data_IF_418406685225
#
_entry.id   IF_418406685225
#
_cell.length_a   1.000
_cell.length_b   1.000
_cell.length_c   1.000
_cell.angle_alpha   90.00
_cell.angle_beta   90.00
_cell.angle_gamma   90.00
#
_symmetry.space_group_name_H-M   'P 1'
#
loop_
_entity.id
_entity.type
_entity.pdbx_description
1 polymer ?
#
# COMPACT_ATOMS: atom_id res chain seq x y z
N UNK A 1 -5.63 18.46 -4.22
CA UNK A 1 -6.70 18.14 -5.89
C UNK A 1 -5.01 18.28 -6.80
N UNK A 2 -3.91 18.27 -6.70
CA UNK A 2 -2.52 18.86 -7.60
C UNK A 2 -1.82 17.35 -8.57
N UNK A 3 -2.36 16.39 -7.82
CA UNK A 3 -1.33 15.31 -8.21
C UNK A 3 -1.63 14.98 -9.39
N UNK A 4 -2.93 14.23 -10.20
CA UNK A 4 -3.57 14.39 -11.55
C UNK A 4 -2.99 15.29 -12.68
N UNK A 5 -3.19 16.39 -12.40
CA UNK A 5 -3.19 17.10 -13.13
C UNK A 5 -1.86 17.44 -14.11
N UNK A 6 -0.78 16.84 -13.48
CA UNK A 6 0.56 16.75 -14.11
C UNK A 6 0.61 15.74 -14.74
N UNK A 7 0.16 14.56 -14.33
CA UNK A 7 0.43 13.56 -15.27
C UNK A 7 -0.49 13.63 -16.71
N UNK A 8 -1.26 15.05 -16.92
CA UNK A 8 -1.57 15.66 -18.64
C UNK A 8 -0.67 16.41 -18.86
N UNK A 9 0.63 16.53 -18.30
CA UNK A 9 1.63 17.89 -18.31
C UNK A 9 2.44 16.55 -19.90
N UNK A 10 2.84 17.19 -20.57
CA UNK A 10 4.12 16.63 -21.50
C UNK A 10 5.61 16.97 -21.10
N UNK A 11 5.94 17.37 -20.17
CA UNK A 11 6.85 18.17 -19.48
C UNK A 11 7.02 18.91 -18.28
N UNK A 12 7.15 17.84 -17.16
CA UNK A 12 7.25 18.09 -15.57
C UNK A 12 8.04 17.77 -14.84
N UNK A 13 9.32 17.65 -13.96
CA UNK A 13 9.78 17.45 -13.22
C UNK A 13 9.61 17.94 -11.48
N UNK A 14 10.13 17.49 -10.63
CA UNK A 14 10.46 17.64 -9.27
C UNK A 14 11.14 17.55 -8.93
N UNK A 15 12.30 18.18 -7.91
CA UNK A 15 13.35 18.82 -7.70
C UNK A 15 13.61 19.09 -6.23
N UNK A 16 12.14 19.62 -5.46
CA UNK A 16 11.89 19.56 -4.07
C UNK A 16 12.34 18.41 -2.73
N UNK A 17 12.08 17.07 -3.33
CA UNK A 17 12.56 16.10 -2.36
C UNK A 17 13.96 16.19 -2.15
N UNK A 18 13.92 15.88 -0.86
CA UNK A 18 15.46 15.61 -0.32
C UNK A 18 16.29 14.85 -0.93
N UNK A 19 17.58 15.68 -1.22
CA UNK A 19 18.61 14.83 -1.87
C UNK A 19 19.13 13.70 -1.34
N UNK A 20 18.70 12.98 -0.76
CA UNK A 20 18.93 11.54 0.11
C UNK A 20 17.94 10.76 -0.07
N UNK A 21 16.90 11.05 -0.40
CA UNK A 21 15.92 10.06 -0.98
C UNK A 21 16.24 8.79 -1.81
N UNK A 22 16.60 7.90 -1.50
CA UNK A 22 17.23 6.45 -2.65
C UNK A 22 16.20 6.90 -4.22
N UNK A 23 14.97 6.77 -3.93
CA UNK A 23 14.31 7.31 -5.46
C UNK A 23 14.05 8.60 -6.45
N UNK A 24 14.68 9.39 -5.74
CA UNK A 24 14.71 11.06 -6.14
C UNK A 24 14.52 10.83 -7.69
N UNK A 25 15.41 10.32 -8.12
CA UNK A 25 16.01 10.35 -9.84
C UNK A 25 14.77 9.86 -10.55
N UNK A 26 13.31 9.59 -9.61
CA UNK A 26 12.37 9.21 -10.45
C UNK A 26 11.13 10.03 -10.59
N UNK A 27 11.40 11.34 -9.95
CA UNK A 27 10.45 12.97 -9.74
C UNK A 27 11.30 13.90 -10.28
N UNK A 28 12.97 13.63 -10.48
CA UNK A 28 13.99 14.86 -11.48
C UNK A 28 13.83 14.63 -12.66
N UNK A 29 13.84 13.17 -13.15
CA UNK A 29 13.38 12.62 -14.23
C UNK A 29 12.29 12.41 -14.51
N UNK A 30 11.44 13.02 -14.06
CA UNK A 30 9.77 12.46 -14.45
C UNK A 30 8.90 12.92 -15.88
N UNK A 31 9.55 13.64 -16.73
CA UNK A 31 9.61 14.09 -17.54
C UNK A 31 9.74 12.36 -18.89
N UNK A 32 10.95 11.77 -18.05
CA UNK A 32 10.89 10.16 -19.27
C UNK A 32 9.46 9.52 -18.88
N UNK A 33 9.29 9.74 -17.36
CA UNK A 33 7.56 8.74 -17.28
C UNK A 33 6.42 9.27 -18.23
N UNK A 34 6.80 10.86 -18.25
CA UNK A 34 5.34 10.93 -18.82
C UNK A 34 5.62 10.95 -20.47
N UNK A 35 6.74 10.75 -20.83
CA UNK A 35 6.95 10.11 -22.18
C UNK A 35 6.63 9.03 -22.87
N UNK A 36 6.89 7.94 -21.99
CA UNK A 36 6.26 6.70 -22.36
C UNK A 36 4.72 6.44 -21.66
N UNK A 37 3.90 7.31 -20.31
CA UNK A 37 2.67 7.54 -20.16
C UNK A 37 2.06 7.69 -20.86
N UNK A 38 2.30 8.96 -21.83
CA UNK A 38 1.59 8.82 -22.82
C UNK A 38 1.54 8.19 -24.46
N UNK A 39 2.46 7.37 -24.66
CA UNK A 39 2.08 6.36 -25.57
C UNK A 39 1.56 4.95 -25.68
N UNK A 40 0.60 5.00 -23.99
CA UNK A 40 -0.29 4.61 -23.81
C UNK A 40 -2.01 4.51 -24.13
N UNK A 41 -2.41 3.57 -24.31
CA UNK A 41 -3.81 3.74 -25.11
C UNK A 41 -4.96 4.63 -24.04
N UNK A 42 -5.57 5.40 -24.49
CA UNK A 42 -6.28 6.44 -23.38
C UNK A 42 -6.47 5.41 -22.49
N UNK A 43 -7.51 4.79 -22.48
CA UNK A 43 -8.30 3.71 -21.61
C UNK A 43 -6.60 3.54 -20.39
N UNK A 44 -5.95 2.70 -20.93
CA UNK A 44 -4.88 2.52 -19.57
C UNK A 44 -4.31 4.00 -19.08
N UNK A 45 -4.11 5.26 -19.72
CA UNK A 45 -4.30 6.57 -19.03
C UNK A 45 -4.97 6.94 -17.77
N UNK A 46 -6.40 6.39 -18.37
CA UNK A 46 -7.65 6.61 -17.47
C UNK A 46 -7.07 5.77 -15.88
N UNK A 47 -6.69 4.48 -16.04
CA UNK A 47 -7.10 3.96 -14.77
C UNK A 47 -5.70 4.76 -14.16
N UNK A 48 -5.01 4.72 -14.78
CA UNK A 48 -3.64 5.21 -13.94
C UNK A 48 -3.35 6.49 -13.28
N UNK A 49 -4.26 7.28 -14.00
CA UNK A 49 -4.57 8.67 -13.45
C UNK A 49 -6.11 8.48 -12.29
N UNK A 50 -6.62 7.83 -12.48
CA UNK A 50 -7.82 7.42 -10.95
C UNK A 50 -7.25 7.16 -10.23
N UNK A 51 -6.38 6.10 -10.13
CA UNK A 51 -5.92 5.28 -8.81
C UNK A 51 -4.79 6.75 -8.10
N UNK A 52 -3.71 7.32 -9.12
CA UNK A 52 -2.94 8.05 -8.51
C UNK A 52 -3.82 9.26 -7.79
N UNK A 53 -4.73 9.81 -8.44
CA UNK A 53 -6.11 10.46 -7.77
C UNK A 53 -6.06 10.65 -6.00
N UNK A 54 -6.77 8.98 -6.08
CA UNK A 54 -7.72 8.25 -4.88
C UNK A 54 -6.08 8.41 -4.29
N UNK A 55 -5.57 7.48 -4.09
CA UNK A 55 -3.91 7.48 -3.47
C UNK A 55 -3.04 8.89 -3.15
N UNK A 56 -3.27 9.61 -3.96
CA UNK A 56 -2.18 10.97 -3.56
C UNK A 56 -3.49 11.68 -2.52
N UNK A 57 -4.50 11.95 -2.66
CA UNK A 57 -5.75 12.35 -1.99
C UNK A 57 -5.89 11.44 -0.35
N UNK A 58 -5.77 10.01 -0.71
CA UNK A 58 -6.38 9.54 0.62
C UNK A 58 -4.40 9.59 1.28
N UNK A 59 -3.31 9.74 0.65
CA UNK A 59 -2.12 9.97 1.26
C UNK A 59 -2.01 11.24 2.04
N UNK A 60 -2.49 12.44 1.12
CA UNK A 60 -2.75 13.41 1.63
C UNK A 60 -3.42 13.73 3.00
N UNK A 61 -4.54 12.92 3.12
CA UNK A 61 -5.26 13.20 4.92
C UNK A 61 -4.35 12.63 5.96
N UNK A 62 -3.80 11.56 5.44
CA UNK A 62 -2.67 11.32 6.82
C UNK A 62 -1.37 12.06 6.94
N UNK A 63 -0.97 12.65 5.67
CA UNK A 63 0.16 13.81 6.12
C UNK A 63 -0.22 15.27 6.74
N UNK A 64 -1.39 15.75 6.75
CA UNK A 64 -2.04 16.50 7.02
C UNK A 64 -2.78 16.71 8.74
N UNK A 65 -2.93 14.96 9.03
CA UNK A 65 -3.26 14.72 10.42
C UNK A 65 -2.07 14.73 11.61
N UNK A 66 -1.93 16.26 12.51
CA UNK A 66 -0.96 16.18 13.00
C UNK A 66 -0.94 14.80 14.35
N UNK A 67 -2.30 14.34 14.58
CA UNK A 67 -2.58 13.24 15.77
C UNK A 67 -1.82 11.44 15.17
N UNK A 68 -1.35 11.47 13.72
CA UNK A 68 -1.08 10.14 13.01
C UNK A 68 0.53 10.72 12.60
N UNK A 69 0.82 11.54 12.76
CA UNK A 69 2.10 12.17 12.62
C UNK A 69 2.91 12.38 14.09
N UNK A 70 1.95 12.52 15.35
CA UNK A 70 2.93 12.20 16.45
C UNK A 70 2.34 10.80 16.94
N UNK A 71 1.17 10.49 16.72
CA UNK A 71 0.22 8.95 17.55
C UNK A 71 0.61 7.96 16.98
N UNK A 72 0.76 7.88 15.52
CA UNK A 72 0.60 6.77 14.65
C UNK A 72 -1.00 6.63 14.42
N UNK A 73 -1.38 5.48 14.06
CA UNK A 73 -2.14 5.16 13.62
C UNK A 73 -3.26 4.37 15.23
N UNK A 74 -4.63 4.95 15.66
CA UNK A 74 -4.88 4.62 16.72
C UNK A 74 -6.06 3.49 16.58
N UNK A 75 -6.91 3.27 15.54
CA UNK A 75 -7.53 1.86 15.20
C UNK A 75 -7.42 0.97 14.17
N UNK A 76 -7.90 -0.33 14.27
CA UNK A 76 -7.44 -1.36 13.24
C UNK A 76 -8.00 -0.72 12.14
N UNK A 77 -9.59 -0.37 11.48
CA UNK A 77 -9.91 0.34 10.61
C UNK A 77 -8.87 1.70 10.47
N UNK A 78 -8.53 2.30 11.02
CA UNK A 78 -7.66 3.39 10.53
C UNK A 78 -6.36 2.61 9.91
N UNK A 79 -5.87 1.74 10.41
CA UNK A 79 -4.75 0.81 9.67
C UNK A 79 -5.42 0.26 8.35
N UNK A 80 -6.97 -0.43 8.53
CA UNK A 80 -7.40 -1.17 7.58
C UNK A 80 -7.44 -0.07 6.20
N UNK A 81 -7.53 1.27 6.71
CA UNK A 81 -7.94 2.27 5.56
C UNK A 81 -6.29 2.93 4.82
N UNK A 82 -5.92 3.32 6.05
CA UNK A 82 -4.34 3.55 5.22
C UNK A 82 -3.61 2.46 4.64
N UNK A 83 -3.89 0.99 5.21
CA UNK A 83 -3.40 -0.34 3.91
C UNK A 83 -4.41 -0.02 2.21
N UNK A 84 -5.71 0.73 2.15
CA UNK A 84 -6.30 0.70 1.35
C UNK A 84 -5.80 1.89 0.75
N UNK A 85 -5.35 2.85 0.74
CA UNK A 85 -4.86 4.13 0.19
C UNK A 85 -3.45 4.10 -0.65
N UNK A 86 -3.00 3.31 0.22
CA UNK A 86 -1.06 2.66 -0.36
C UNK A 86 -1.41 1.51 -1.11
N UNK A 87 -2.21 0.81 -0.81
CA UNK A 87 -2.02 -0.55 -1.40
C UNK A 87 -3.06 -1.24 -2.05
N UNK A 88 -4.55 -1.10 -1.25
CA UNK A 88 -6.02 -1.56 -1.38
C UNK A 88 -5.79 -1.00 -2.92
N UNK A 89 -5.89 0.27 -3.24
CA UNK A 89 -6.52 1.15 -4.46
C UNK A 89 -5.30 0.27 -5.64
N UNK A 90 -3.76 0.18 -5.12
CA UNK A 90 -3.08 -0.83 -6.52
C UNK A 90 -3.69 -1.92 -6.88
N UNK A 91 -4.46 -2.64 -6.15
CA UNK A 91 -4.99 -3.79 -6.28
C UNK A 91 -6.37 -3.50 -7.43
N UNK A 92 -6.77 -2.92 -6.66
CA UNK A 92 -8.34 -2.22 -7.82
C UNK A 92 -7.52 -1.67 -9.28
N UNK A 93 -6.56 -0.85 -9.22
CA UNK A 93 -5.97 -0.48 -10.58
C UNK A 93 -5.75 -1.70 -11.77
N UNK A 94 -4.47 -2.56 -10.89
CA UNK A 94 -4.46 -3.89 -11.76
C UNK A 94 -5.33 -4.41 -11.73
N UNK A 95 -6.38 -4.85 -11.36
CA UNK A 95 -7.22 -5.72 -11.76
C UNK A 95 -8.04 -4.82 -13.02
N UNK A 96 -8.58 -3.23 -13.08
CA UNK A 96 -8.81 -2.82 -14.28
C UNK A 96 -7.99 -2.72 -15.36
N UNK A 97 -6.65 -2.59 -15.43
CA UNK A 97 -5.48 -3.07 -16.30
C UNK A 97 -5.63 -4.46 -16.94
N UNK A 98 -5.96 -4.93 -15.93
CA UNK A 98 -6.18 -7.04 -16.32
C UNK A 98 -7.43 -6.89 -17.02
N UNK A 99 -8.28 -6.66 -16.74
CA UNK A 99 -9.69 -6.56 -17.47
C UNK A 99 -9.62 -6.06 -18.90
N UNK A 100 -9.44 -4.77 -18.83
CA UNK A 100 -8.79 -3.38 -20.20
C UNK A 100 -8.05 -4.83 -21.08
N UNK A 101 -6.82 -5.83 -20.70
CA UNK A 101 -5.79 -6.22 -21.63
C UNK A 101 -6.61 -7.45 -21.91
N UNK A 102 -7.81 -7.86 -21.18
CA UNK A 102 -8.25 -9.16 -21.67
C UNK A 102 -7.73 -10.43 -20.86
N UNK A 103 -6.78 -10.15 -19.41
CA UNK A 103 -6.13 -11.08 -19.43
C UNK A 103 -6.33 -11.40 -17.75
N UNK A 104 -7.71 -10.88 -17.24
CA UNK A 104 -8.97 -11.73 -16.65
C UNK A 104 -10.03 -11.15 -16.78
N UNK A 105 -11.07 -11.96 -15.98
CA UNK A 105 -12.71 -12.02 -16.75
C UNK A 105 -12.77 -10.82 -15.63
N UNK A 106 -14.06 -9.96 -15.66
CA UNK A 106 -14.81 -8.95 -14.34
C UNK A 106 -14.97 -9.36 -12.92
N UNK A 107 -14.85 -10.54 -12.40
CA UNK A 107 -14.96 -11.50 -11.67
C UNK A 107 -13.91 -10.74 -10.72
N UNK A 108 -12.70 -10.13 -10.83
CA UNK A 108 -12.24 -9.29 -10.21
C UNK A 108 -11.96 -8.18 -9.81
N UNK A 109 -13.30 -7.50 -10.08
CA UNK A 109 -13.37 -6.13 -10.04
C UNK A 109 -15.08 -6.50 -9.40
N UNK A 110 -15.64 -7.48 -9.09
CA UNK A 110 -16.50 -7.78 -8.37
C UNK A 110 -16.69 -7.50 -6.77
N UNK A 111 -18.11 -7.27 -6.68
CA UNK A 111 -18.34 -6.74 -4.88
C UNK A 111 -17.02 -5.38 -4.47
N UNK A 112 -17.09 -4.31 -5.55
CA UNK A 112 -16.41 -3.30 -5.24
C UNK A 112 -15.13 -4.01 -4.85
N UNK A 113 -14.31 -4.45 -5.35
CA UNK A 113 -12.93 -5.21 -6.15
C UNK A 113 -12.08 -5.61 -4.31
N UNK A 114 -13.71 -5.98 -3.66
CA UNK A 114 -13.03 -6.61 -1.99
C UNK A 114 -12.04 -8.26 -2.26
N UNK A 115 -11.88 -8.44 -3.57
CA UNK A 115 -10.62 -9.07 -3.24
C UNK A 115 -9.19 -8.98 -3.67
N UNK A 116 -9.23 -7.77 -4.76
CA UNK A 116 -8.19 -7.06 -5.08
C UNK A 116 -7.77 -6.30 -3.90
N UNK A 117 -8.60 -5.78 -3.01
CA UNK A 117 -8.65 -4.95 -2.01
C UNK A 117 -8.13 -5.63 -0.53
N UNK A 118 -7.90 -6.79 -0.56
CA UNK A 118 -7.24 -7.56 0.22
C UNK A 118 -6.36 -8.37 -0.40
N UNK A 119 -5.73 -8.21 -1.76
CA UNK A 119 -4.50 -9.16 -1.79
C UNK A 119 -3.74 -7.63 -2.07
N UNK A 120 -4.26 -6.11 -1.78
CA UNK A 120 -3.41 -5.28 -1.49
C UNK A 120 -2.99 -4.97 -0.27
N UNK A 121 -3.87 -5.26 0.96
CA UNK A 121 -3.87 -5.01 2.49
C UNK A 121 -2.72 -6.71 2.79
N UNK A 122 -2.95 -7.51 2.56
CA UNK A 122 -2.11 -8.98 3.13
C UNK A 122 -0.23 -8.16 2.48
N UNK A 123 -0.44 -7.76 1.34
CA UNK A 123 0.94 -7.09 1.29
C UNK A 123 1.30 -6.19 1.83
N UNK A 124 0.50 -5.06 2.28
CA UNK A 124 1.01 -3.93 3.12
C UNK A 124 1.26 -3.96 4.28
N UNK A 125 0.10 -4.58 4.92
CA UNK A 125 0.46 -5.02 6.79
C UNK A 125 1.77 -6.29 6.63
N UNK A 126 2.01 -7.28 6.20
CA UNK A 126 3.22 -8.21 5.85
C UNK A 126 4.55 -7.23 6.21
N UNK A 127 4.83 -6.51 5.22
CA UNK A 127 5.79 -5.27 4.77
C UNK A 127 5.90 -4.31 6.56
N UNK A 128 4.66 -3.82 6.75
CA UNK A 128 4.44 -3.09 7.89
C UNK A 128 4.80 -3.75 9.28
N UNK A 129 4.49 -5.19 9.78
CA UNK A 129 5.03 -6.21 10.64
C UNK A 129 6.07 -6.44 10.59
N UNK A 130 6.98 -6.27 9.61
CA UNK A 130 8.32 -7.24 9.15
C UNK A 130 9.42 -5.80 9.21
N UNK A 131 8.79 -4.24 8.81
CA UNK A 131 9.35 -3.39 8.50
C UNK A 131 9.69 -2.38 10.37
N UNK A 132 8.80 -2.83 11.16
CA UNK A 132 8.74 -2.30 11.80
C UNK A 132 9.77 -1.29 12.78
N UNK A 133 10.85 -2.28 12.85
CA UNK A 133 12.21 -1.31 13.65
C UNK A 133 13.11 -0.04 12.26
N UNK A 134 13.04 -0.55 11.40
CA UNK A 134 13.27 0.39 10.33
C UNK A 134 12.73 1.47 10.38
N UNK A 135 11.18 1.33 10.49
CA UNK A 135 10.33 2.49 10.52
C UNK A 135 10.10 3.21 11.59
N UNK A 136 10.79 2.79 12.86
CA UNK A 136 10.80 3.77 14.33
C UNK A 136 12.26 4.02 13.79
N UNK A 137 13.77 3.67 13.35
CA UNK A 137 14.18 4.36 13.15
C UNK A 137 14.20 5.81 12.92
N UNK A 138 12.97 5.48 11.49
CA UNK A 138 13.07 6.86 10.72
C UNK A 138 12.00 7.80 11.27
N UNK A 139 11.57 7.63 12.58
CA UNK A 139 10.61 7.74 13.26
C UNK A 139 9.26 7.81 12.83
N UNK A 140 8.95 7.03 12.14
CA UNK A 140 7.24 6.70 11.60
C UNK A 140 6.88 5.20 12.02
N UNK A 141 5.66 5.29 12.18
CA UNK A 141 5.00 3.85 13.34
C UNK A 141 3.43 3.51 12.76
N UNK A 142 3.44 2.47 11.83
CA UNK A 142 2.07 2.01 11.67
C UNK A 142 1.51 1.20 12.27
N UNK A 143 1.90 0.83 13.05
CA UNK A 143 1.21 -0.34 14.56
C UNK A 143 -0.16 0.37 14.70
N UNK A 144 -0.96 0.09 14.73
CA UNK A 144 -2.62 0.40 15.23
C UNK A 144 -2.22 0.56 16.94
N UNK A 145 -2.67 1.26 17.32
CA UNK A 145 -2.54 1.82 19.02
C UNK A 145 -3.82 0.79 19.45
N UNK A 146 -4.76 0.53 19.38
CA UNK A 146 -5.54 -0.19 19.49
C UNK A 146 -5.01 -1.61 20.01
N UNK A 147 -4.14 -2.19 19.06
CA UNK A 147 -3.26 -3.32 19.47
C UNK A 147 -2.01 -3.39 19.94
N UNK A 148 -0.92 -2.39 19.92
CA UNK A 148 0.04 -2.54 20.34
C UNK A 148 0.15 -2.31 22.09
N UNK A 149 -0.69 -1.18 22.38
CA UNK A 149 -1.25 -0.74 23.60
C UNK A 149 -1.66 -1.69 24.75
N UNK A 150 -2.04 -2.83 23.83
CA UNK A 150 -2.17 -3.76 24.61
C UNK A 150 -1.12 -4.74 25.68
N UNK A 151 -0.19 -4.11 24.91
CA UNK A 151 0.95 -4.87 25.20
C UNK A 151 2.05 -4.38 26.07
N UNK A 152 2.87 -2.65 25.84
CA UNK A 152 3.14 -1.84 26.52
C UNK A 152 2.56 -0.68 26.35
N UNK A 153 3.33 0.28 26.91
CA UNK A 153 2.99 2.23 27.21
C UNK A 153 3.21 2.44 26.39
N UNK A 154 4.42 2.39 25.34
CA UNK A 154 5.35 2.61 24.32
C UNK A 154 5.61 2.12 23.39
N UNK A 155 5.22 1.94 21.81
CA UNK A 155 6.19 1.10 21.05
C UNK A 155 7.29 0.41 21.00
N UNK A 156 8.17 2.21 21.20
CA UNK A 156 9.87 1.54 20.84
C UNK A 156 10.25 0.32 22.42
N UNK A 157 9.26 0.19 23.25
CA UNK A 157 9.77 -0.52 24.43
C UNK A 157 10.38 -1.59 24.46
N UNK A 158 9.00 -2.25 23.08
CA UNK A 158 9.50 -3.35 22.40
C UNK A 158 11.05 -4.06 22.21
N UNK A 159 11.68 -2.57 21.84
CA UNK A 159 13.02 -2.65 21.72
C UNK A 159 14.18 -2.47 22.76
N UNK A 160 13.53 -1.30 23.16
CA UNK A 160 14.39 -0.37 24.38
C UNK A 160 14.81 -1.27 25.57
N UNK A 161 13.26 -2.12 25.96
CA UNK A 161 13.62 -2.86 27.41
C UNK A 161 13.60 -4.04 27.13
N UNK A 162 15.07 -5.22 27.66
CA UNK A 162 14.76 -6.79 27.60
C UNK A 162 13.74 -7.11 28.13
N UNK A 163 13.21 -6.41 28.62
CA UNK A 163 11.67 -7.19 29.98
C UNK A 163 10.92 -7.45 28.96
N UNK A 164 10.28 -6.42 27.94
CA UNK A 164 9.19 -6.51 27.15
C UNK A 164 9.25 -7.12 25.94
N UNK A 165 10.32 -7.97 25.20
CA UNK A 165 11.15 -8.52 24.16
C UNK A 165 9.97 -9.01 23.89
N UNK A 166 9.43 -10.14 25.32
CA UNK A 166 8.18 -11.16 24.88
C UNK A 166 6.57 -11.00 24.38
N UNK A 167 6.38 -9.77 25.18
CA UNK A 167 5.15 -8.61 25.12
C UNK A 167 5.41 -8.14 23.61
N UNK A 168 6.39 -8.09 22.90
CA UNK A 168 6.41 -7.61 21.14
C UNK A 168 6.03 -8.57 20.63
N UNK A 169 6.57 -9.65 20.86
CA UNK A 169 6.63 -11.16 20.37
C UNK A 169 4.96 -11.33 20.33
N UNK A 170 4.51 -10.82 21.16
CA UNK A 170 2.88 -12.00 21.34
C UNK A 170 1.88 -10.28 20.53
N UNK A 171 2.52 -9.35 20.42
CA UNK A 171 2.16 -8.09 19.60
C UNK A 171 1.85 -7.98 18.36
N UNK A 172 3.11 -8.75 17.82
CA UNK A 172 3.44 -9.09 16.39
C UNK A 172 2.61 -10.83 16.00
N UNK A 173 2.11 -11.38 16.76
CA UNK A 173 1.37 -12.44 16.57
C UNK A 173 -0.20 -11.72 16.45
N UNK A 174 -0.65 -10.80 17.06
CA UNK A 174 -1.88 -10.20 17.25
C UNK A 174 -2.34 -9.29 15.99
N UNK A 175 -1.27 -8.83 15.22
CA UNK A 175 -0.89 -8.34 13.80
C UNK A 175 -0.98 -9.32 12.67
N UNK A 176 -0.17 -10.47 13.25
CA UNK A 176 -0.07 -11.40 12.03
C UNK A 176 -1.55 -12.02 11.77
N UNK A 177 -2.13 -12.41 13.01
CA UNK A 177 -3.44 -12.53 13.00
C UNK A 177 -4.67 -11.81 12.24
N UNK A 178 -4.09 -10.91 12.67
CA UNK A 178 -4.93 -9.58 11.94
C UNK A 178 -4.81 -9.16 10.28
N UNK A 179 -3.45 -9.93 9.74
CA UNK A 179 -2.87 -9.65 8.47
C UNK A 179 -3.76 -10.79 7.97
N UNK A 180 -3.52 -12.04 8.57
CA UNK A 180 -4.36 -13.68 7.76
C UNK A 180 -5.98 -13.42 7.65
N UNK A 181 -6.23 -12.60 8.59
CA UNK A 181 -7.91 -12.29 7.59
C UNK A 181 -7.85 -11.93 6.17
N UNK A 182 -7.21 -11.91 5.79
CA UNK A 182 -6.90 -11.82 3.80
C UNK A 182 -6.66 -12.89 2.96
N UNK A 183 -6.16 -14.13 3.95
CA UNK A 183 -5.16 -15.21 3.14
C UNK A 183 -6.35 -15.85 2.23
N UNK A 184 -8.04 -15.81 2.68
CA UNK A 184 -8.84 -16.48 1.76
C UNK A 184 -9.16 -15.69 0.73
N UNK A 185 -9.47 -14.95 0.70
CA UNK A 185 -9.75 -13.46 -0.22
C UNK A 185 -8.49 -13.40 -0.91
N UNK A 186 -7.15 -13.34 -1.31
CA UNK A 186 -5.86 -13.42 -1.88
C UNK A 186 -6.05 -15.07 -2.31
N UNK A 187 -6.47 -16.26 -1.99
CA UNK A 187 -6.31 -17.63 -2.61
C UNK A 187 -7.76 -17.55 -3.66
N UNK A 188 -8.98 -17.24 -3.31
CA UNK A 188 -9.83 -16.93 -4.08
C UNK A 188 -9.79 -15.76 -5.21
N UNK A 189 -9.57 -14.54 -4.97
CA UNK A 189 -8.71 -13.83 -5.88
C UNK A 189 -8.07 -14.27 -7.43
N UNK A 190 -6.71 -15.45 -6.50
CA UNK A 190 -5.49 -15.99 -7.07
C UNK A 190 -6.81 -17.19 -8.20
N UNK A 191 -7.24 -17.61 -7.60
CA UNK A 191 -8.49 -19.12 -8.79
C UNK A 191 -9.20 -18.20 -9.81
N UNK A 192 -9.29 -16.65 -9.30
CA UNK A 192 -9.94 -16.15 -10.56
C UNK A 192 -9.31 -15.92 -11.79
N UNK A 193 -7.71 -15.64 -12.01
CA UNK A 193 -6.93 -15.61 -12.71
C UNK A 193 -6.10 -16.50 -13.70
N UNK A 194 -6.91 -16.67 -14.61
CA UNK A 194 -6.69 -17.68 -15.70
C UNK A 194 -5.29 -17.61 -16.60
N UNK A 195 -4.53 -16.50 -16.88
CA UNK A 195 -3.66 -16.22 -17.47
C UNK A 195 -2.22 -16.06 -16.88
N UNK A 196 -1.57 -17.24 -17.69
CA UNK A 196 -0.27 -17.61 -16.77
C UNK A 196 0.86 -16.45 -16.19
N UNK A 197 0.59 -15.54 -17.22
CA UNK A 197 1.63 -13.93 -16.78
C UNK A 197 0.82 -13.56 -16.08
N UNK A 198 -0.05 -13.19 -15.80
CA UNK A 198 -1.10 -12.24 -15.14
C UNK A 198 -0.90 -13.14 -13.34
N UNK A 199 -0.89 -14.60 -13.46
CA UNK A 199 -1.33 -15.13 -12.56
C UNK A 199 0.11 -15.09 -11.72
N UNK A 200 1.21 -15.44 -12.51
CA UNK A 200 2.34 -14.87 -11.56
C UNK A 200 2.72 -13.94 -11.26
N UNK A 201 2.15 -13.04 -12.08
CA UNK A 201 2.40 -11.67 -11.82
C UNK A 201 2.10 -11.16 -10.02
N UNK A 202 0.88 -11.90 -10.39
CA UNK A 202 0.14 -11.38 -8.58
C UNK A 202 0.03 -12.08 -8.16
N UNK A 203 0.60 -14.06 -7.61
CA UNK A 203 0.68 -15.05 -7.18
C UNK A 203 2.13 -14.88 -6.26
N UNK A 204 3.31 -14.62 -7.32
CA UNK A 204 4.47 -14.18 -6.35
C UNK A 204 4.79 -13.23 -5.27
N UNK A 205 4.11 -12.11 -5.55
CA UNK A 205 4.33 -11.12 -4.16
C UNK A 205 3.28 -11.84 -3.26
N UNK A 206 2.39 -12.41 -3.03
CA UNK A 206 1.29 -13.11 -2.24
C UNK A 206 2.17 -14.26 -1.87
N UNK A 207 3.27 -14.90 -2.32
CA UNK A 207 3.72 -16.14 -2.00
C UNK A 207 4.91 -15.52 -1.03
N UNK A 208 5.45 -14.71 -1.59
CA UNK A 208 6.38 -13.66 -0.74
C UNK A 208 6.39 -12.93 0.68
N UNK A 209 4.60 -12.66 0.95
CA UNK A 209 4.24 -12.34 2.52
C UNK A 209 3.86 -13.00 2.95
#
# INVERSE_FOLDING_TARGET
>A
EVSTEKLSLKDWNFDGNGPNEKDRIVLVEFHHILTEFHKLRPEYQDIVKKITKKMGNGMADYILDENFNTNGLETVKDFDLYCHYVAGLVGEGLSDLLVLARFADNQVQAENYRLSESMGLFLQKTNIIRDYHEDLEDGRSFYPREIWSKYTDSLPNFFKKPEEREKGVECINDLVLNALNHVIDVLTYLSLIRESTSFNFCAIPQVMA
#
